data_IF_396889148259
#
_entry.id   IF_396889148259
#
_cell.length_a   1.000
_cell.length_b   1.000
_cell.length_c   1.000
_cell.angle_alpha   90.00
_cell.angle_beta   90.00
_cell.angle_gamma   90.00
#
_symmetry.space_group_name_H-M   'P 1'
#
loop_
_entity.id
_entity.type
_entity.pdbx_description
1 polymer ?
#
# COMPACT_ATOMS: atom_id res chain seq x y z
N UNK A 1 3.46 -24.39 -6.80
CA UNK A 1 4.39 -24.61 -5.76
C UNK A 1 4.62 -23.12 -5.32
N UNK A 2 4.58 -22.97 -4.03
CA UNK A 2 5.34 -21.33 -3.58
C UNK A 2 6.84 -21.82 -3.52
N UNK A 3 7.12 -20.18 -4.49
CA UNK A 3 8.79 -20.04 -4.69
C UNK A 3 9.41 -20.64 -2.88
N UNK A 4 10.93 -20.81 -3.68
CA UNK A 4 11.52 -20.68 -2.22
C UNK A 4 12.04 -19.63 -1.66
N UNK A 5 11.96 -19.55 -0.13
CA UNK A 5 12.27 -18.37 0.44
C UNK A 5 13.74 -18.01 -0.08
N UNK A 6 13.64 -16.46 -0.24
CA UNK A 6 15.26 -15.95 -0.57
C UNK A 6 15.63 -15.01 0.67
N UNK A 7 16.74 -15.20 0.63
CA UNK A 7 17.23 -14.74 1.89
C UNK A 7 17.45 -13.16 2.52
N UNK A 8 17.46 -12.53 0.71
CA UNK A 8 17.12 -10.74 0.47
C UNK A 8 15.66 -10.57 0.85
N UNK A 9 14.90 -11.28 0.50
CA UNK A 9 13.45 -10.37 0.76
C UNK A 9 12.03 -11.76 1.76
N UNK A 10 12.64 -12.33 2.42
CA UNK A 10 12.09 -13.53 3.25
C UNK A 10 12.66 -13.55 4.87
N UNK A 11 13.88 -13.35 4.53
CA UNK A 11 14.78 -13.44 5.87
C UNK A 11 15.50 -12.28 6.36
N UNK A 12 16.21 -11.30 5.33
CA UNK A 12 16.90 -10.27 6.48
C UNK A 12 16.19 -9.39 5.95
N UNK A 13 15.11 -8.96 7.15
CA UNK A 13 14.36 -7.23 6.84
C UNK A 13 14.52 -6.42 6.41
N UNK A 14 14.11 -4.92 6.00
CA UNK A 14 14.88 -3.89 6.13
C UNK A 14 15.94 -3.59 7.13
N UNK A 15 17.06 -2.90 6.71
CA UNK A 15 17.25 -1.80 8.33
C UNK A 15 16.24 -0.94 8.38
N UNK A 16 15.90 -0.92 9.91
CA UNK A 16 14.47 0.12 10.09
C UNK A 16 14.56 0.35 11.35
N UNK A 17 14.55 2.09 11.65
CA UNK A 17 14.26 2.87 12.60
C UNK A 17 13.10 2.13 13.23
N UNK A 18 13.04 1.31 14.28
CA UNK A 18 11.82 1.14 15.10
C UNK A 18 11.89 0.27 16.29
N UNK A 19 11.01 -0.30 16.83
CA UNK A 19 10.94 -1.39 17.84
C UNK A 19 10.15 -2.60 17.27
N UNK A 20 10.29 -2.68 15.98
CA UNK A 20 9.39 -3.93 15.62
C UNK A 20 9.41 -3.98 14.26
N UNK A 21 10.43 -4.84 13.45
CA UNK A 21 10.28 -4.95 11.82
C UNK A 21 8.46 -5.12 11.11
N UNK A 22 7.69 -6.02 11.87
CA UNK A 22 6.44 -6.24 11.18
C UNK A 22 5.67 -5.22 11.37
N UNK A 23 6.00 -4.26 12.50
CA UNK A 23 4.86 -3.35 12.98
C UNK A 23 5.23 -1.84 11.80
N UNK A 24 6.35 -1.79 12.10
CA UNK A 24 7.49 -0.46 11.31
C UNK A 24 7.36 -0.52 10.04
N UNK A 25 8.16 -1.62 9.68
CA UNK A 25 9.11 -1.47 8.54
C UNK A 25 7.25 -2.06 7.27
N UNK A 26 6.64 -3.02 7.48
CA UNK A 26 5.24 -3.23 6.87
C UNK A 26 4.70 -1.94 6.74
N UNK A 27 4.34 -1.40 8.02
CA UNK A 27 3.50 -0.48 7.76
C UNK A 27 3.96 0.86 7.11
N UNK A 28 4.95 1.06 6.96
CA UNK A 28 6.19 1.76 5.96
C UNK A 28 5.64 1.44 4.73
N UNK A 29 6.25 0.46 4.11
CA UNK A 29 5.82 -0.21 2.70
C UNK A 29 3.90 0.20 2.85
N UNK A 30 3.44 -0.37 3.45
CA UNK A 30 1.84 -0.09 3.17
C UNK A 30 1.60 1.19 3.03
N UNK A 31 2.03 2.35 4.28
CA UNK A 31 1.66 3.70 3.53
C UNK A 31 2.68 4.38 2.30
N UNK A 32 3.76 4.00 2.08
CA UNK A 32 4.45 4.31 0.60
C UNK A 32 3.31 3.83 -0.15
N UNK A 33 3.18 2.23 0.05
CA UNK A 33 2.32 1.89 -1.70
C UNK A 33 0.79 2.81 -1.49
N UNK A 34 -0.10 3.26 -0.63
CA UNK A 34 -1.05 4.44 -0.12
C UNK A 34 -0.77 5.68 -1.07
N UNK A 35 0.47 6.09 -0.43
CA UNK A 35 0.49 7.09 -0.94
C UNK A 35 0.99 7.37 -2.85
N UNK A 36 1.85 6.32 -3.13
CA UNK A 36 2.45 5.82 -4.42
C UNK A 36 0.92 5.39 -5.77
N UNK A 37 -0.28 4.72 -4.84
CA UNK A 37 -1.44 4.35 -5.46
C UNK A 37 -2.41 5.91 -5.53
N UNK A 38 -2.35 6.61 -4.06
CA UNK A 38 -3.39 8.20 -4.70
C UNK A 38 -2.29 9.23 -5.62
N UNK A 39 -1.19 9.05 -5.90
CA UNK A 39 -0.30 9.52 -7.45
C UNK A 39 -0.16 11.00 -7.11
N UNK A 40 -1.22 11.94 -5.73
CA UNK A 40 -1.24 13.26 -5.26
C UNK A 40 -0.82 13.31 -4.13
N UNK A 41 -1.17 15.13 -3.81
CA UNK A 41 -0.81 14.71 -2.44
C UNK A 41 -2.22 14.29 -1.37
N UNK A 42 -2.07 13.35 -0.58
CA UNK A 42 -2.81 13.16 0.62
C UNK A 42 -3.33 14.51 1.46
N UNK A 43 -4.75 14.99 1.69
CA UNK A 43 -4.82 15.43 2.63
C UNK A 43 -5.78 15.41 3.91
N UNK A 44 -6.29 14.08 3.87
CA UNK A 44 -6.33 13.40 4.80
C UNK A 44 -6.51 11.48 4.78
N UNK A 45 -5.56 10.84 5.70
CA UNK A 45 -5.66 9.24 5.61
C UNK A 45 -6.24 9.16 6.78
N UNK A 46 -7.62 8.40 6.59
CA UNK A 46 -7.84 7.61 7.55
C UNK A 46 -7.68 5.86 7.70
N UNK A 47 -7.53 6.07 8.93
CA UNK A 47 -6.90 4.77 9.48
C UNK A 47 -8.04 3.68 10.19
N UNK A 48 -8.79 2.68 10.20
CA UNK A 48 -9.45 1.59 10.56
C UNK A 48 -8.76 0.53 10.88
N UNK A 49 -8.39 0.15 12.17
CA UNK A 49 -8.19 -0.89 13.25
C UNK A 49 -9.25 -2.00 13.47
N UNK A 50 -9.34 -2.74 13.31
CA UNK A 50 -10.33 -4.00 14.18
C UNK A 50 -9.81 -4.23 15.35
N UNK A 51 -10.63 -3.61 16.94
CA UNK A 51 -10.60 -4.04 17.84
C UNK A 51 -10.20 -5.90 18.32
N UNK A 52 -10.57 -6.82 17.19
CA UNK A 52 -10.15 -8.12 17.47
C UNK A 52 -8.75 -8.21 16.76
N UNK A 53 -8.14 -7.58 16.28
CA UNK A 53 -6.56 -7.86 15.56
C UNK A 53 -5.87 -7.20 16.56
N UNK A 54 -4.53 -7.10 16.10
CA UNK A 54 -3.75 -6.99 16.87
C UNK A 54 -3.52 -5.41 17.12
N UNK A 55 -3.54 -4.38 16.29
CA UNK A 55 -3.29 -3.07 15.65
C UNK A 55 -3.88 -2.01 17.24
N UNK A 56 -5.20 -2.50 17.19
CA UNK A 56 -5.86 -1.55 18.16
C UNK A 56 -4.89 -1.17 19.73
N UNK A 57 -4.13 -2.31 19.89
CA UNK A 57 -3.60 -2.20 21.44
C UNK A 57 -2.09 -2.08 21.06
N UNK A 58 -1.64 -2.70 19.46
CA UNK A 58 -0.23 -2.15 19.35
C UNK A 58 0.34 -1.00 18.36
N UNK A 59 -0.44 -0.41 17.84
CA UNK A 59 0.64 0.50 16.80
C UNK A 59 1.21 1.52 17.26
N UNK A 60 1.23 2.30 18.09
CA UNK A 60 2.41 2.88 18.79
C UNK A 60 3.29 2.69 19.56
N UNK A 61 2.88 1.48 20.66
CA UNK A 61 4.03 0.93 20.52
C UNK A 61 5.15 0.12 20.40
N UNK A 62 4.31 -0.58 19.35
CA UNK A 62 5.40 -1.36 18.67
C UNK A 62 5.61 -0.97 16.73
N UNK A 63 4.89 0.57 17.05
CA UNK A 63 5.99 1.64 16.17
C UNK A 63 4.89 1.26 14.37
N UNK A 64 3.41 0.96 14.42
CA UNK A 64 2.81 0.98 13.53
C UNK A 64 2.64 2.32 12.56
N UNK A 65 2.63 3.10 13.49
CA UNK A 65 1.93 4.70 13.48
C UNK A 65 3.21 5.28 13.20
N UNK A 66 4.48 5.17 13.76
CA UNK A 66 5.83 5.56 12.84
C UNK A 66 6.45 4.95 11.79
N UNK A 67 5.82 3.53 11.56
CA UNK A 67 6.05 3.35 10.38
C UNK A 67 4.93 3.81 8.82
N UNK A 68 3.89 3.72 8.97
CA UNK A 68 2.53 4.03 8.23
C UNK A 68 2.66 5.58 7.88
N UNK A 69 2.84 6.11 8.64
CA UNK A 69 2.63 7.43 8.08
C UNK A 69 4.40 8.51 7.86
N UNK A 70 5.22 7.70 8.21
CA UNK A 70 6.38 7.93 8.07
C UNK A 70 6.47 7.56 6.27
N UNK A 71 5.58 6.44 5.78
CA UNK A 71 5.96 5.70 4.54
C UNK A 71 4.60 6.52 3.37
N UNK A 72 3.82 7.48 4.44
CA UNK A 72 2.70 8.16 3.53
C UNK A 72 3.25 9.76 3.29
N UNK A 73 4.31 10.43 4.35
CA UNK A 73 4.74 11.35 4.01
C UNK A 73 6.31 11.15 2.57
N UNK A 74 6.66 9.33 2.63
CA UNK A 74 7.27 9.09 1.42
C UNK A 74 8.33 8.59 2.02
N UNK A 75 8.63 8.58 3.27
CA UNK A 75 10.20 8.57 3.82
C UNK A 75 10.14 7.05 3.78
N UNK A 76 11.55 6.87 3.42
CA UNK A 76 11.89 5.17 3.42
C UNK A 76 12.04 4.36 5.21
N UNK A 77 12.00 3.19 5.29
CA UNK A 77 12.18 2.62 6.51
C UNK A 77 13.68 3.28 7.42
N UNK A 78 14.66 3.42 6.69
CA UNK A 78 15.89 4.13 7.37
C UNK A 78 16.02 5.45 7.50
N UNK A 79 15.17 5.92 6.96
CA UNK A 79 15.15 7.95 6.98
C UNK A 79 15.49 8.30 8.37
N UNK A 80 16.37 8.74 9.08
CA UNK A 80 16.60 9.18 10.50
C UNK A 80 15.15 10.62 11.03
N UNK A 81 14.50 11.18 9.91
CA UNK A 81 13.10 11.68 10.35
C UNK A 81 12.26 10.90 10.96
N UNK A 82 12.29 9.41 10.42
CA UNK A 82 10.91 8.64 11.39
C UNK A 82 10.60 9.18 12.50
N UNK A 83 11.13 9.33 13.19
CA UNK A 83 10.70 9.85 14.83
C UNK A 83 10.26 11.42 14.74
N UNK A 84 10.38 12.34 13.70
CA UNK A 84 9.71 13.55 13.80
C UNK A 84 7.98 13.16 12.64
N UNK A 85 8.00 12.14 12.63
CA UNK A 85 6.77 12.08 11.48
C UNK A 85 5.49 12.80 11.95
N UNK A 86 4.95 12.90 12.95
CA UNK A 86 4.28 14.15 13.44
C UNK A 86 4.10 15.26 13.62
N UNK A 87 5.42 16.01 13.15
CA UNK A 87 5.44 17.68 12.96
C UNK A 87 5.19 17.10 11.70
N UNK A 88 6.02 16.37 10.59
CA UNK A 88 5.67 16.60 9.08
C UNK A 88 4.67 16.51 8.83
N UNK A 89 3.33 15.34 9.41
CA UNK A 89 2.75 15.13 9.03
C UNK A 89 1.50 16.95 9.07
N UNK A 90 1.62 17.93 10.54
CA UNK A 90 1.03 18.67 10.08
C UNK A 90 1.86 19.98 9.73
N UNK A 91 3.13 19.89 9.23
CA UNK A 91 3.54 20.89 8.18
C UNK A 91 3.08 20.85 6.71
N UNK A 92 2.76 19.68 6.43
CA UNK A 92 2.41 19.24 5.20
C UNK A 92 1.30 19.07 5.42
N UNK A 93 0.20 19.11 6.37
CA UNK A 93 -1.01 19.74 6.22
C UNK A 93 -1.91 18.63 6.01
N UNK A 94 -1.46 17.14 6.60
CA UNK A 94 -2.04 16.10 6.10
C UNK A 94 -2.47 15.68 7.46
N UNK A 95 -4.14 15.48 7.73
CA UNK A 95 -4.97 15.22 8.82
C UNK A 95 -4.61 13.82 9.17
N UNK A 96 -4.88 12.83 10.09
CA UNK A 96 -4.71 11.57 10.41
C UNK A 96 -6.27 11.40 11.12
N UNK A 97 -7.12 10.53 10.63
CA UNK A 97 -8.52 10.32 11.19
C UNK A 97 -8.17 8.75 11.76
N UNK A 98 -7.87 8.33 13.03
CA UNK A 98 -8.21 6.89 13.24
C UNK A 98 -9.14 6.50 14.00
N UNK A 99 -9.43 5.47 13.17
CA UNK A 99 -10.47 4.44 13.93
C UNK A 99 -10.51 3.16 14.33
N UNK A 100 -11.38 2.59 15.85
CA UNK A 100 -11.23 1.43 16.02
C UNK A 100 -12.58 1.09 15.83
N UNK A 101 -13.20 0.11 14.84
CA UNK A 101 -13.92 -0.34 14.04
C UNK A 101 -14.24 -1.82 13.84
N UNK A 102 -15.23 -2.81 14.62
CA UNK A 102 -15.14 -4.22 13.64
C UNK A 102 -15.54 -4.46 12.69
N UNK A 103 -15.10 -4.98 11.83
CA UNK A 103 -15.18 -5.50 10.74
C UNK A 103 -14.80 -6.59 10.48
N UNK A 104 -14.76 -7.45 11.21
CA UNK A 104 -14.19 -9.27 11.25
C UNK A 104 -12.67 -9.11 10.48
N UNK A 105 -11.76 -8.23 10.29
CA UNK A 105 -10.63 -8.67 9.43
C UNK A 105 -10.19 -9.58 9.54
N UNK A 106 -9.90 -10.03 8.49
CA UNK A 106 -9.37 -11.26 8.39
C UNK A 106 -7.78 -11.99 8.55
N UNK A 107 -7.21 -10.63 9.53
CA UNK A 107 -5.69 -11.11 9.95
C UNK A 107 -5.66 -9.92 10.78
N UNK A 108 -5.12 -10.86 12.09
CA UNK A 108 -5.10 -9.83 13.32
C UNK A 108 -4.10 -8.35 13.03
N UNK A 109 -3.15 -8.22 11.75
CA UNK A 109 -2.03 -7.19 11.28
C UNK A 109 -2.82 -6.64 9.76
N UNK A 110 -4.51 -6.48 9.91
CA UNK A 110 -5.10 -5.48 8.94
C UNK A 110 -5.04 -4.62 8.93
N UNK A 111 -4.47 -3.50 8.27
CA UNK A 111 -4.84 -2.16 7.39
C UNK A 111 -6.03 -1.95 6.86
N UNK A 112 -6.86 -1.07 7.13
CA UNK A 112 -8.02 -0.86 6.18
C UNK A 112 -7.91 1.15 6.11
N UNK A 113 -7.54 1.37 4.93
CA UNK A 113 -6.82 2.64 4.82
C UNK A 113 -8.07 3.64 3.60
N UNK A 114 -7.88 4.62 3.72
CA UNK A 114 -8.65 5.37 2.72
C UNK A 114 -7.78 6.59 2.75
N UNK A 115 -7.70 7.43 1.80
CA UNK A 115 -6.88 8.61 1.66
C UNK A 115 -8.05 9.90 0.87
N UNK A 116 -7.69 10.64 1.11
CA UNK A 116 -8.59 11.41 0.69
C UNK A 116 -7.34 12.86 -0.31
N UNK A 117 -7.30 12.73 -1.79
CA UNK A 117 -6.35 13.64 -2.89
C UNK A 117 -6.99 14.91 -2.60
N UNK A 118 -6.04 15.75 -3.08
CA UNK A 118 -6.34 17.05 -3.25
C UNK A 118 -7.38 17.27 -4.45
N UNK A 119 -7.41 16.68 -5.30
CA UNK A 119 -8.11 16.55 -6.14
C UNK A 119 -9.86 16.30 -5.89
N UNK A 120 -10.09 15.67 -4.73
CA UNK A 120 -11.47 15.09 -3.93
C UNK A 120 -11.36 13.70 -4.35
N UNK A 121 -10.62 12.87 -4.88
CA UNK A 121 -10.15 11.48 -5.03
C UNK A 121 -10.60 11.12 -3.51
N UNK A 122 -10.71 9.65 -3.54
CA UNK A 122 -10.56 8.82 -2.29
C UNK A 122 -10.55 7.62 -3.09
N UNK A 123 -9.25 6.92 -2.35
CA UNK A 123 -8.55 6.15 -2.99
C UNK A 123 -8.64 4.59 -1.66
N UNK A 124 -9.22 3.67 -1.45
CA UNK A 124 -8.99 2.47 -0.65
C UNK A 124 -8.14 1.83 -0.44
N UNK A 125 -7.60 1.33 0.48
CA UNK A 125 -6.31 0.26 0.14
C UNK A 125 -6.58 -0.52 1.41
N UNK A 126 -6.50 -1.83 1.14
CA UNK A 126 -6.57 -2.78 2.22
C UNK A 126 -4.82 -4.00 2.45
N UNK A 127 -4.63 -4.21 3.31
CA UNK A 127 -3.22 -4.93 3.14
C UNK A 127 -2.99 -5.16 4.93
N UNK A 128 -2.24 -6.57 4.67
CA UNK A 128 -1.68 -7.43 6.38
C UNK A 128 -0.09 -7.14 5.91
N UNK A 129 -0.05 -6.72 7.42
CA UNK A 129 1.21 -7.20 7.35
C UNK A 129 1.89 -8.62 7.77
N UNK A 130 2.48 -9.71 6.93
CA UNK A 130 2.62 -11.45 7.69
C UNK A 130 4.17 -11.25 8.12
N UNK A 131 4.35 -10.35 8.27
CA UNK A 131 5.64 -10.63 9.87
C UNK A 131 7.08 -10.15 9.00
N UNK A 132 8.33 -9.90 9.77
CA UNK A 132 9.77 -9.82 8.90
C UNK A 132 9.78 -8.58 8.52
N UNK A 133 8.63 -7.39 8.07
CA UNK A 133 8.92 -6.41 7.13
C UNK A 133 7.62 -6.94 5.38
N UNK A 134 7.50 -8.00 5.62
CA UNK A 134 6.37 -8.40 4.69
C UNK A 134 5.32 -7.96 4.93
N UNK A 135 4.43 -7.69 3.69
CA UNK A 135 3.53 -7.55 3.06
C UNK A 135 2.21 -8.15 2.09
N UNK A 136 1.01 -8.36 2.47
CA UNK A 136 0.08 -8.19 1.57
C UNK A 136 -0.97 -7.81 1.59
N UNK A 137 -1.06 -7.06 0.15
CA UNK A 137 -2.14 -6.42 -0.35
C UNK A 137 -3.32 -7.47 -0.39
N UNK A 138 -4.73 -6.70 -0.10
CA UNK A 138 -6.35 -7.61 -0.47
C UNK A 138 -6.73 -6.86 -1.17
N UNK A 139 -7.10 -5.44 -1.16
CA UNK A 139 -7.53 -4.68 -2.05
C UNK A 139 -7.31 -3.33 -2.36
N UNK A 140 -7.95 -3.07 -3.25
CA UNK A 140 -7.91 -1.54 -4.34
C UNK A 140 -9.29 -1.26 -4.29
N UNK A 141 -9.59 0.09 -3.54
CA UNK A 141 -11.14 0.20 -4.30
C UNK A 141 -12.19 -0.53 -4.38
N UNK A 142 -11.94 -1.62 -2.89
CA UNK A 142 -12.85 -2.38 -2.75
C UNK A 142 -12.32 -4.00 -4.10
N UNK A 143 -12.19 -3.63 -4.80
CA UNK A 143 -11.45 -4.65 -5.83
C UNK A 143 -10.78 -5.54 -5.09
N UNK A 144 -10.68 -6.85 -5.00
CA UNK A 144 -9.76 -7.70 -4.42
C UNK A 144 -8.80 -7.70 -5.57
N UNK A 145 -7.42 -7.74 -4.44
CA UNK A 145 -6.00 -7.90 -5.61
C UNK A 145 -5.08 -7.95 -3.93
N UNK A 146 -4.45 -8.99 -4.90
CA UNK A 146 -3.32 -10.08 -4.08
C UNK A 146 -2.10 -9.57 -4.78
N UNK A 147 -1.34 -9.06 -4.46
CA UNK A 147 0.35 -8.74 -4.37
C UNK A 147 1.16 -8.78 -3.28
N UNK A 148 2.14 -9.44 -3.20
CA UNK A 148 3.40 -9.14 -2.15
C UNK A 148 4.13 -7.78 -2.38
N UNK A 149 3.84 -6.66 -2.98
CA UNK A 149 4.39 -6.11 -3.27
C UNK A 149 6.01 -5.94 -4.27
N UNK A 150 6.47 -6.95 -4.45
CA UNK A 150 7.46 -7.70 -4.78
C UNK A 150 7.92 -7.46 -6.50
N UNK A 151 7.11 -6.50 -7.17
CA UNK A 151 7.05 -5.93 -8.60
C UNK A 151 6.06 -4.22 -8.17
N UNK A 152 6.90 -3.87 -9.80
CA UNK A 152 5.89 -2.10 -9.86
C UNK A 152 4.84 -2.88 -10.63
N UNK A 153 3.75 -1.95 -9.85
CA UNK A 153 2.38 -2.11 -10.73
C UNK A 153 2.33 -0.99 -11.29
N UNK A 154 1.19 -1.33 -12.79
CA UNK A 154 0.61 -0.14 -13.49
C UNK A 154 -0.72 -0.85 -13.27
N UNK A 155 -1.48 0.19 -12.81
CA UNK A 155 -2.81 0.06 -12.33
C UNK A 155 -4.02 0.80 -13.06
N UNK A 156 -4.65 -0.07 -14.36
CA UNK A 156 -5.93 0.40 -15.20
C UNK A 156 -6.95 0.42 -14.70
N UNK A 157 -8.22 1.10 -14.09
CA UNK A 157 -9.46 1.13 -13.81
C UNK A 157 -10.21 1.54 -14.85
N UNK A 158 -11.26 0.65 -15.71
CA UNK A 158 -11.46 0.79 -17.10
C UNK A 158 -13.31 0.08 -16.43
N UNK A 159 -13.96 0.30 -17.34
CA UNK A 159 -15.43 -0.14 -17.59
C UNK A 159 -15.29 -1.89 -17.97
N UNK A 160 -14.66 -1.49 -18.95
CA UNK A 160 -14.52 -2.40 -19.92
C UNK A 160 -13.26 -3.30 -19.90
N UNK A 161 -12.59 -4.33 -20.29
CA UNK A 161 -11.17 -4.72 -20.19
C UNK A 161 -10.67 -4.20 -21.77
N UNK A 162 -9.86 -3.33 -21.89
CA UNK A 162 -9.06 -2.65 -22.97
C UNK A 162 -8.45 -3.84 -23.61
N UNK A 163 -8.02 -3.67 -25.11
CA UNK A 163 -7.41 -4.28 -25.48
C UNK A 163 -5.96 -4.54 -25.48
N UNK A 164 -5.13 -5.01 -24.55
CA UNK A 164 -3.84 -4.99 -24.32
C UNK A 164 -2.92 -5.03 -25.24
N UNK A 165 -2.00 -4.06 -25.99
CA UNK A 165 -1.50 -4.67 -26.70
C UNK A 165 -0.12 -5.13 -26.49
N UNK A 166 0.43 -6.35 -27.56
CA UNK A 166 1.00 -7.54 -27.31
C UNK A 166 2.59 -7.03 -27.07
N UNK A 167 3.04 -5.88 -27.19
CA UNK A 167 4.31 -5.27 -26.84
C UNK A 167 4.65 -4.90 -25.83
N UNK A 168 3.23 -5.16 -24.61
CA UNK A 168 3.39 -4.47 -22.85
C UNK A 168 4.58 -5.47 -22.54
N UNK A 169 5.77 -4.73 -22.27
CA UNK A 169 6.59 -5.11 -20.99
C UNK A 169 6.47 -5.29 -19.62
N UNK A 170 5.00 -6.07 -19.54
CA UNK A 170 4.32 -6.74 -18.45
C UNK A 170 5.06 -8.15 -18.62
N UNK A 171 5.82 -8.77 -16.58
CA UNK A 171 5.83 -10.26 -17.26
C UNK A 171 4.16 -11.00 -16.19
N UNK A 172 3.50 -10.18 -16.10
CA UNK A 172 2.12 -10.65 -15.43
C UNK A 172 0.99 -9.78 -15.89
N UNK A 173 -0.24 -9.74 -16.23
CA UNK A 173 -1.03 -9.47 -16.54
C UNK A 173 -2.31 -9.92 -15.93
N UNK A 174 -3.04 -8.86 -15.32
CA UNK A 174 -4.13 -9.31 -14.02
C UNK A 174 -5.32 -8.45 -14.52
N UNK A 175 -6.19 -9.77 -14.42
CA UNK A 175 -7.56 -8.68 -14.63
C UNK A 175 -8.36 -8.91 -13.19
N UNK A 176 -8.96 -7.85 -12.21
CA UNK A 176 -9.46 -7.96 -11.13
C UNK A 176 -11.15 -7.50 -11.79
N UNK A 177 -12.03 -7.47 -11.03
CA UNK A 177 -13.28 -7.21 -11.72
C UNK A 177 -13.97 -7.13 -9.87
N UNK A 178 -14.68 -5.76 -9.67
CA UNK A 178 -15.78 -5.24 -8.96
C UNK A 178 -17.15 -6.18 -8.66
N UNK A 179 -17.81 -6.16 -7.75
CA UNK A 179 -19.06 -6.07 -7.30
C UNK A 179 -20.28 -5.12 -8.75
N UNK A 180 -19.92 -3.93 -8.53
CA UNK A 180 -20.68 -3.26 -9.72
C UNK A 180 -20.10 -3.47 -10.72
N UNK A 181 -18.71 -4.09 -11.38
CA UNK A 181 -18.86 -4.60 -12.75
C UNK A 181 -17.84 -3.62 -13.19
N UNK A 182 -16.79 -3.01 -12.28
CA UNK A 182 -15.79 -1.89 -12.30
C UNK A 182 -14.66 -3.08 -13.08
N UNK A 183 -13.71 -3.04 -13.83
CA UNK A 183 -12.36 -4.21 -14.02
C UNK A 183 -11.31 -2.83 -13.54
N UNK A 184 -9.89 -3.52 -12.52
CA UNK A 184 -8.64 -3.39 -12.34
C UNK A 184 -8.19 -4.08 -13.07
N UNK A 185 -7.31 -3.53 -14.11
CA UNK A 185 -6.19 -4.07 -14.68
C UNK A 185 -4.50 -4.26 -14.34
N UNK A 186 -4.12 -4.85 -14.03
CA UNK A 186 -3.00 -4.61 -13.67
C UNK A 186 -1.65 -5.70 -14.46
N UNK A 187 -0.72 -4.55 -14.41
CA UNK A 187 0.38 -5.22 -15.23
C UNK A 187 1.43 -4.62 -14.14
N UNK A 188 2.29 -5.97 -14.04
CA UNK A 188 3.33 -6.08 -13.22
C UNK A 188 4.68 -6.19 -13.53
N UNK A 189 5.66 -5.34 -13.21
CA UNK A 189 6.84 -5.25 -14.33
C UNK A 189 7.95 -5.30 -13.24
N UNK A 190 9.22 -6.09 -13.68
CA UNK A 190 10.59 -5.97 -12.81
C UNK A 190 10.81 -5.01 -12.07
N UNK A 191 11.04 -4.03 -13.55
CA UNK A 191 11.54 -2.57 -13.38
C UNK A 191 10.35 -1.48 -13.36
N UNK A 192 10.60 -0.38 -12.71
CA UNK A 192 9.65 0.81 -12.63
C UNK A 192 9.64 1.36 -13.95
N UNK A 193 8.36 1.49 -14.44
CA UNK A 193 7.71 1.68 -15.49
C UNK A 193 8.77 3.08 -16.18
N UNK A 194 9.07 3.33 -17.36
CA UNK A 194 9.31 4.93 -17.81
C UNK A 194 8.03 5.16 -18.30
N UNK A 195 8.50 6.97 -18.04
CA UNK A 195 7.21 8.01 -18.41
C UNK A 195 6.72 7.63 -20.18
N UNK A 196 7.17 6.83 -21.01
CA UNK A 196 6.90 6.31 -22.39
C UNK A 196 5.90 5.58 -22.29
N UNK A 197 6.52 4.70 -21.28
CA UNK A 197 5.71 4.01 -21.54
C UNK A 197 4.05 3.38 -20.66
N UNK A 198 4.15 4.63 -19.66
CA UNK A 198 3.04 5.15 -19.00
C UNK A 198 2.25 6.12 -20.26
N UNK A 199 2.79 7.26 -20.63
CA UNK A 199 2.19 7.66 -22.20
C UNK A 199 1.41 6.87 -22.90
N UNK A 200 2.12 5.62 -23.22
CA UNK A 200 1.55 4.49 -24.37
C UNK A 200 0.28 4.41 -23.70
N UNK A 201 0.05 3.66 -22.76
CA UNK A 201 -0.90 2.92 -21.50
C UNK A 201 -2.12 4.16 -21.56
N UNK A 202 -1.64 5.62 -21.42
CA UNK A 202 -2.93 5.95 -21.49
C UNK A 202 -3.03 6.59 -22.84
N UNK A 203 -2.89 6.52 -23.69
CA UNK A 203 -3.86 7.07 -25.13
C UNK A 203 -4.32 5.57 -25.79
N UNK A 204 -4.68 4.85 -24.73
CA UNK A 204 -5.45 3.53 -25.50
C UNK A 204 -6.74 3.79 -24.58
#
# INVERSE_FOLDING_TARGET
>A
MKDPPSIFNDVLGPVMRGPSSSHSAAANRIGRLMRALAGEKISTLVVRYDPNGSLVTTHKEQGSDLGLYSGILGWTPDDPRLPTYEQALKEEGIKIDLHYESYSAPHPNFYRLEAHGASGTIYHFDAISTGGGMIKTIAIDGIPFASAGDYHHVLIWAKDVPELRPDLVAEIVSIHKSEEGQHLINLSLREEPGQETLQTLAKQ
#
